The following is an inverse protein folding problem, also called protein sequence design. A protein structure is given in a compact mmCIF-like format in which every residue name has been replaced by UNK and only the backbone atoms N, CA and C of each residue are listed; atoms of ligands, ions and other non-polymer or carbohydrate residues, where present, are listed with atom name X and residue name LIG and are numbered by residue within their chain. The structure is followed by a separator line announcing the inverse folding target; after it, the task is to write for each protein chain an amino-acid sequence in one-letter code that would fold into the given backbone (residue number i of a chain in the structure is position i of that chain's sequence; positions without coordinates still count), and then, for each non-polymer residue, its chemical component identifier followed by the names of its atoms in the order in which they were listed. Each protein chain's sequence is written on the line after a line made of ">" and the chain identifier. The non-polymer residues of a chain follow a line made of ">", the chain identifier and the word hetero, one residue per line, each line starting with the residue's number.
data_IF_433197886904
#
_entry.id   IF_433197886904
#
_cell.length_a   1.000
_cell.length_b   1.000
_cell.length_c   1.000
_cell.angle_alpha   90.00
_cell.angle_beta   90.00
_cell.angle_gamma   90.00
#
_symmetry.space_group_name_H-M   'P 1'
#
loop_
_entity.id
_entity.type
_entity.pdbx_description
1 polymer ?
#
# COMPACT_ATOMS: atom_id res chain seq x y z
N UNK A 1 -10.24 -8.83 17.44
CA UNK A 1 -9.49 -7.60 17.97
C UNK A 1 -9.62 -6.44 16.64
N UNK A 2 -9.18 -6.86 15.41
CA UNK A 2 -9.33 -5.94 14.30
C UNK A 2 -10.79 -5.37 13.78
N UNK A 3 -11.61 -6.42 13.71
CA UNK A 3 -13.31 -6.02 13.80
C UNK A 3 -13.58 -4.81 14.75
N UNK A 4 -12.56 -5.21 15.80
CA UNK A 4 -13.45 -4.27 16.77
C UNK A 4 -12.89 -3.04 16.91
N UNK A 5 -11.63 -3.04 16.79
CA UNK A 5 -11.12 -0.96 16.09
C UNK A 5 -11.77 -0.68 14.62
N UNK A 6 -11.90 -2.08 14.21
CA UNK A 6 -12.87 -1.32 12.68
C UNK A 6 -14.11 -0.49 13.07
N UNK A 7 -15.00 -0.86 14.03
CA UNK A 7 -16.04 -0.69 14.56
C UNK A 7 -16.31 0.69 15.33
N UNK A 8 -14.64 0.95 16.19
CA UNK A 8 -14.80 1.79 16.76
C UNK A 8 -13.76 3.07 15.79
N UNK A 9 -13.93 2.92 14.57
CA UNK A 9 -13.39 3.81 13.51
C UNK A 9 -11.59 4.26 13.75
N UNK A 10 -11.08 2.63 14.80
CA UNK A 10 -9.73 3.19 15.23
C UNK A 10 -8.59 2.66 13.68
N UNK A 11 -9.24 2.01 13.19
CA UNK A 11 -8.55 1.52 12.03
C UNK A 11 -8.50 2.62 10.80
N UNK A 12 -7.25 3.05 10.96
CA UNK A 12 -6.71 4.06 10.21
C UNK A 12 -5.48 4.43 9.39
N UNK A 13 -4.43 4.95 8.53
CA UNK A 13 -3.63 4.99 8.24
C UNK A 13 -2.17 5.03 9.65
N UNK A 14 -2.60 5.59 10.40
CA UNK A 14 -1.97 6.11 11.61
C UNK A 14 -1.82 4.86 12.35
N UNK A 15 -2.81 3.62 12.60
CA UNK A 15 -2.43 2.36 13.00
C UNK A 15 -1.48 1.79 11.92
N UNK A 16 -2.08 1.58 10.68
CA UNK A 16 -0.62 0.58 9.99
C UNK A 16 1.04 1.34 10.17
N UNK A 17 1.24 2.66 10.39
CA UNK A 17 2.29 3.06 10.95
C UNK A 17 2.27 2.54 12.13
N UNK A 18 1.90 2.56 13.03
CA UNK A 18 1.86 2.18 14.52
C UNK A 18 2.42 0.75 14.99
N UNK A 19 1.57 -0.13 13.89
CA UNK A 19 1.52 -1.16 14.02
C UNK A 19 2.99 -2.11 13.05
N UNK A 20 3.43 -1.43 12.16
CA UNK A 20 4.91 -1.67 11.71
C UNK A 20 5.70 -1.30 12.55
N UNK A 21 5.76 -0.15 13.04
CA UNK A 21 7.01 0.48 13.89
C UNK A 21 7.51 -0.83 15.23
N UNK A 22 5.95 -0.99 15.97
CA UNK A 22 5.77 -2.14 16.52
C UNK A 22 6.28 -3.50 16.20
N UNK A 23 6.84 -3.97 14.64
CA UNK A 23 6.85 -4.88 14.28
C UNK A 23 6.12 -6.01 13.89
N UNK A 24 4.91 -5.49 14.90
CA UNK A 24 3.38 -6.19 14.73
C UNK A 24 3.28 -6.43 12.64
N UNK A 25 3.49 -7.20 12.20
CA UNK A 25 3.72 -7.35 10.53
C UNK A 25 2.11 -8.10 10.55
N UNK A 26 1.80 -9.39 11.07
CA UNK A 26 0.39 -10.05 11.22
C UNK A 26 -0.69 -8.73 11.01
N UNK A 27 -0.72 -8.04 11.88
CA UNK A 27 -1.96 -6.88 12.77
C UNK A 27 -1.77 -5.84 11.38
N UNK A 28 -0.21 -5.45 11.08
CA UNK A 28 -0.52 -4.59 9.60
C UNK A 28 -0.88 -5.19 8.54
N UNK A 29 -0.99 -6.32 8.50
CA UNK A 29 -1.47 -6.72 6.95
C UNK A 29 -2.54 -7.13 6.79
N UNK A 30 -3.35 -7.59 7.89
CA UNK A 30 -4.71 -7.92 8.55
C UNK A 30 -5.46 -6.34 8.52
N UNK A 31 -4.99 -5.26 9.29
CA UNK A 31 -5.89 -4.02 9.37
C UNK A 31 -5.88 -3.03 7.68
N UNK A 32 -4.53 -3.94 7.05
CA UNK A 32 -4.20 -3.12 5.72
C UNK A 32 -5.43 -4.03 4.68
N UNK A 33 -5.60 -5.00 4.78
CA UNK A 33 -6.40 -5.68 3.96
C UNK A 33 -7.83 -5.43 4.47
N UNK A 34 -8.28 -5.21 5.30
CA UNK A 34 -9.85 -4.67 6.13
C UNK A 34 -9.92 -3.45 5.66
N UNK A 35 -9.06 -2.34 5.35
CA UNK A 35 -9.17 -0.91 4.96
C UNK A 35 -9.29 -1.27 3.46
N UNK A 36 -8.24 -1.66 2.66
CA UNK A 36 -8.01 -1.92 1.15
C UNK A 36 -9.49 -3.04 0.80
N UNK A 37 -10.02 -3.85 1.69
CA UNK A 37 -11.13 -5.06 0.91
C UNK A 37 -9.84 -6.23 0.06
N UNK A 38 -8.59 -6.21 0.22
CA UNK A 38 -7.92 -7.12 -0.50
C UNK A 38 -7.93 -8.20 0.20
N UNK A 39 -7.69 -9.08 -0.86
CA UNK A 39 -7.07 -10.58 0.25
C UNK A 39 -5.74 -10.40 0.28
N UNK A 40 -5.31 -10.80 1.53
CA UNK A 40 -4.03 -11.16 2.24
C UNK A 40 -2.94 -11.43 0.90
N UNK A 41 -2.95 -12.42 0.12
CA UNK A 41 -2.11 -12.74 -0.86
C UNK A 41 -1.75 -12.04 -1.92
N UNK A 42 -3.00 -11.01 -2.21
CA UNK A 42 -2.68 -10.08 -3.20
C UNK A 42 -1.99 -8.85 -2.56
N UNK A 43 -2.41 -8.20 -1.32
CA UNK A 43 -1.66 -7.33 -0.54
C UNK A 43 -0.34 -7.31 -0.07
N UNK A 44 0.10 -9.02 0.20
CA UNK A 44 1.52 -8.95 0.05
C UNK A 44 2.50 -8.91 -0.95
N UNK A 45 1.84 -9.46 -1.96
CA UNK A 45 2.32 -9.36 -3.60
C UNK A 45 2.53 -7.61 -4.00
N UNK A 46 1.67 -7.08 -3.57
CA UNK A 46 1.42 -5.43 -3.58
C UNK A 46 2.92 -4.76 -3.09
N UNK A 47 2.83 -5.20 -1.46
CA UNK A 47 3.65 -4.75 -0.18
C UNK A 47 5.29 -5.18 -0.54
N UNK A 48 5.08 -6.26 -1.27
CA UNK A 48 6.60 -6.62 -1.84
C UNK A 48 7.21 -6.38 -3.21
N UNK A 49 6.65 -5.92 -3.81
CA UNK A 49 6.69 -5.64 -5.48
C UNK A 49 7.98 -4.23 -4.94
N UNK A 50 8.91 -4.06 -5.97
CA UNK A 50 9.94 -3.17 -5.91
C UNK A 50 9.59 -2.24 -6.10
N UNK A 51 8.80 -1.78 -7.30
CA UNK A 51 8.30 -0.53 -7.85
C UNK A 51 7.44 0.22 -6.94
N UNK A 52 6.70 -0.25 -6.37
CA UNK A 52 5.83 0.76 -4.74
C UNK A 52 4.71 1.01 -5.59
N UNK A 53 4.65 0.89 -7.05
CA UNK A 53 3.39 2.12 -7.89
C UNK A 53 2.15 1.15 -7.37
N UNK A 54 2.02 0.18 -6.71
CA UNK A 54 0.64 -0.70 -6.54
C UNK A 54 0.40 -0.03 -5.41
N UNK A 55 1.17 0.30 -4.61
CA UNK A 55 1.13 0.63 -2.89
C UNK A 55 0.57 2.69 -2.86
N UNK A 56 1.65 2.89 -3.92
CA UNK A 56 0.84 4.22 -4.20
C UNK A 56 -0.27 4.03 -4.50
N UNK A 57 -1.39 3.63 -5.14
CA UNK A 57 -2.54 3.20 -5.60
C UNK A 57 -3.64 2.71 -4.47
N UNK A 58 -2.89 1.97 -3.58
CA UNK A 58 -3.43 1.33 -2.45
C UNK A 58 -3.80 2.71 -1.57
N UNK A 59 -2.86 3.44 -1.45
CA UNK A 59 -2.27 4.40 -0.51
C UNK A 59 -3.72 5.69 -0.69
N UNK A 60 -3.52 5.99 -2.01
CA UNK A 60 -4.18 6.97 -2.47
C UNK A 60 -6.16 6.80 -2.48
N UNK A 61 -5.90 5.14 -2.63
CA UNK A 61 -7.56 4.93 -2.78
C UNK A 61 -8.36 4.42 -1.44
N UNK A 62 -7.74 4.89 -0.72
CA UNK A 62 -7.45 4.76 1.37
C UNK A 62 -7.48 6.07 1.72
N UNK A 63 -7.45 7.31 0.65
CA UNK A 63 -7.04 8.60 1.56
C UNK A 63 -5.71 8.89 2.81
N UNK A 64 -4.87 8.01 2.71
CA UNK A 64 -3.38 8.33 3.26
C UNK A 64 -2.63 8.99 2.26
N UNK A 65 -2.00 10.26 2.90
CA UNK A 65 -1.79 11.59 2.99
C UNK A 65 0.06 10.89 2.03
N UNK A 66 0.49 11.94 1.85
CA UNK A 66 1.91 11.36 0.88
C UNK A 66 3.30 11.27 2.39
N UNK A 67 3.04 12.11 3.36
CA UNK A 67 3.88 11.92 4.16
C UNK A 67 4.19 10.60 5.06
N UNK A 68 2.73 9.80 5.30
CA UNK A 68 2.11 8.70 5.91
C UNK A 68 2.28 7.49 4.80
N UNK A 69 2.25 7.72 3.12
CA UNK A 69 2.33 6.87 2.30
C UNK A 69 4.12 6.79 1.97
N UNK A 70 5.07 8.10 2.40
CA UNK A 70 6.22 7.68 1.89
C UNK A 70 6.92 6.83 3.48
N UNK A 71 6.59 6.95 4.23
CA UNK A 71 6.94 6.62 5.37
C UNK A 71 6.20 5.17 5.80
N UNK A 72 5.34 4.80 5.34
CA UNK A 72 4.57 3.19 5.13
C UNK A 72 5.68 2.51 3.73
N UNK A 73 5.75 2.99 3.01
CA UNK A 73 6.76 2.83 2.45
C UNK A 73 8.02 2.32 2.76
N UNK A 74 8.97 2.88 3.20
CA UNK A 74 10.01 2.55 4.27
C UNK A 74 9.79 1.47 4.91
N UNK A 75 8.78 1.92 5.98
CA UNK A 75 8.67 0.83 6.63
C UNK A 75 8.42 -0.26 6.23
N UNK A 76 7.70 -0.87 5.36
CA UNK A 76 7.33 -1.96 4.33
C UNK A 76 8.49 -2.54 3.72
N UNK A 77 9.52 -1.64 3.46
CA UNK A 77 10.85 -2.41 2.75
C UNK A 77 11.51 -2.70 3.86
N UNK A 78 12.01 -2.14 4.98
CA UNK A 78 12.09 -2.31 6.14
C UNK A 78 12.36 -3.91 6.72
N UNK A 79 10.87 -3.73 6.99
CA UNK A 79 10.05 -4.72 7.46
C UNK A 79 10.17 -6.66 6.30
N UNK A 80 10.58 -6.18 5.11
CA UNK A 80 10.51 -7.57 3.98
C UNK A 80 12.33 -7.94 4.02
N UNK A 81 13.26 -6.99 4.38
CA UNK A 81 14.38 -7.16 4.01
C UNK A 81 15.28 -5.73 4.99
N UNK A 82 15.88 -5.87 5.81
CA UNK A 82 16.40 -4.80 6.62
C UNK A 82 17.48 -3.92 5.97
N UNK A 83 17.82 -4.49 5.04
CA UNK A 83 19.23 -4.16 4.02
C UNK A 83 18.66 -3.56 2.96
N UNK A 84 17.38 -3.50 2.47
CA UNK A 84 16.93 -2.56 1.44
C UNK A 84 16.71 -1.46 1.08
N UNK A 85 18.02 -0.95 0.61
CA UNK A 85 18.48 0.78 0.43
C UNK A 85 17.27 1.19 -0.21
N UNK A 86 16.50 2.44 -0.35
CA UNK A 86 15.59 2.71 -1.07
C UNK A 86 16.81 3.95 -1.76
N UNK A 87 16.63 3.71 -2.78
CA UNK A 87 17.86 5.35 -3.52
C UNK A 87 16.45 6.31 -3.96
N UNK A 88 17.66 7.61 -3.83
CA UNK A 88 16.48 8.45 -4.00
C UNK A 88 15.71 8.79 -5.43
N UNK A 89 16.54 8.49 -6.56
CA UNK A 89 15.52 7.86 -7.28
C UNK A 89 14.09 7.51 -7.44
N UNK A 90 14.30 6.35 -6.53
CA UNK A 90 12.83 5.82 -6.39
C UNK A 90 12.11 6.69 -5.49
N UNK A 91 12.44 7.37 -4.60
CA UNK A 91 11.60 7.86 -3.62
C UNK A 91 11.09 9.06 -4.60
N UNK A 92 11.75 10.26 -5.41
CA UNK A 92 11.52 10.74 -6.09
C UNK A 92 10.67 10.53 -7.12
N UNK A 93 10.71 9.07 -8.00
CA UNK A 93 9.61 8.70 -8.59
C UNK A 93 8.53 8.52 -7.96
N UNK A 94 8.42 7.85 -6.55
CA UNK A 94 7.30 7.89 -6.01
C UNK A 94 6.57 8.60 -5.60
N UNK A 95 7.43 10.13 -4.97
CA UNK A 95 6.62 11.21 -4.71
C UNK A 95 5.66 11.87 -5.64
N UNK A 96 6.28 11.68 -6.76
CA UNK A 96 6.17 12.37 -8.11
C UNK A 96 4.69 11.21 -8.45
N UNK A 97 4.66 10.09 -8.54
CA UNK A 97 3.67 9.04 -8.90
C UNK A 97 2.20 9.36 -8.19
N UNK A 98 2.68 9.35 -6.75
CA UNK A 98 1.93 9.68 -5.56
C UNK A 98 1.04 10.75 -6.08
N UNK A 99 1.72 11.92 -6.72
CA UNK A 99 1.02 13.70 -6.72
C UNK A 99 0.21 13.55 -7.91
N UNK A 100 0.76 12.32 -8.65
CA UNK A 100 0.25 13.09 -9.99
C UNK A 100 -1.68 11.70 -10.05
N UNK A 101 -1.72 10.50 -8.83
CA UNK A 101 -2.31 9.89 -9.36
C UNK A 101 -3.64 10.75 -8.22
N UNK A 102 -4.79 10.73 -8.62
CA UNK A 102 -5.99 10.87 -8.26
C UNK A 102 -6.86 9.72 -7.18
N UNK A 103 -7.72 10.63 -6.48
CA UNK A 103 -7.98 9.32 -5.17
C UNK A 103 -9.12 8.68 -5.98
N UNK A 104 -9.67 9.06 -7.16
CA UNK A 104 -10.87 8.65 -7.70
C UNK A 104 -10.27 7.60 -8.71
N UNK A 105 -9.22 7.91 -9.15
CA UNK A 105 -8.72 6.84 -10.18
C UNK A 105 -8.41 5.86 -9.58
N UNK A 106 -7.38 6.09 -8.37
CA UNK A 106 -7.01 4.75 -7.62
C UNK A 106 -8.35 3.59 -6.78
N UNK A 107 -9.26 4.51 -6.41
CA UNK A 107 -10.29 4.00 -5.69
C UNK A 107 -11.23 2.59 -6.89
N UNK A 108 -10.99 3.21 -8.52
CA UNK A 108 -11.34 2.51 -9.50
C UNK A 108 -10.76 1.38 -9.87
N UNK A 109 -9.63 1.38 -9.64
CA UNK A 109 -8.71 0.55 -9.71
C UNK A 109 -8.79 -0.75 -8.44
N UNK A 110 -8.89 -0.33 -7.20
CA UNK A 110 -8.92 -0.65 -6.24
C UNK A 110 -10.14 -1.49 -6.19
N UNK A 111 -11.59 -1.67 -6.49
CA UNK A 111 -12.66 -1.90 -6.85
C UNK A 111 -11.99 -3.17 -7.61
N UNK A 112 -11.54 -2.73 -8.98
CA UNK A 112 -11.11 -3.89 -9.70
C UNK A 112 -10.27 -4.95 -9.25
N UNK A 113 -9.75 -4.96 -8.17
CA UNK A 113 -8.70 -5.73 -7.49
C UNK A 113 -9.32 -6.39 -6.46
N UNK A 114 -10.40 -5.87 -5.86
CA UNK A 114 -11.39 -6.83 -5.22
C UNK A 114 -12.25 -8.01 -5.61
N UNK A 115 -12.19 -7.35 -7.01
CA UNK A 115 -13.20 -8.84 -7.80
C UNK A 115 -12.04 -9.42 -8.54
N UNK A 116 -11.42 -8.68 -8.93
CA UNK A 116 -10.36 -9.91 -9.64
C UNK A 116 -8.83 -10.74 -9.45
N UNK A 117 -8.73 -11.36 -8.48
CA UNK A 117 -7.89 -11.77 -7.41
C UNK A 117 -6.27 -11.96 -8.45
N UNK A 118 -6.22 -11.70 -10.00
CA UNK A 118 -5.52 -12.56 -11.20
C UNK A 118 -4.57 -11.12 -11.80
N UNK A 119 -5.03 -9.63 -11.43
CA UNK A 119 -5.15 -8.04 -12.06
C UNK A 119 -3.40 -7.85 -12.11
N UNK A 120 -3.02 -8.18 -10.96
CA UNK A 120 -1.91 -7.23 -10.95
C UNK A 120 -0.55 -7.83 -12.30
N UNK A 121 -0.66 -8.96 -13.45
CA UNK A 121 -0.02 -8.50 -14.28
C UNK A 121 -0.53 -8.21 -15.29
N UNK A 122 -1.80 -6.97 -15.32
CA UNK A 122 -1.94 -6.24 -16.28
C UNK A 122 -1.28 -4.73 -16.04
N UNK A 123 -1.31 -4.30 -14.63
CA UNK A 123 -0.69 -2.72 -14.46
C UNK A 123 0.87 -2.92 -14.50
N UNK A 124 1.62 -4.02 -14.39
CA UNK A 124 3.23 -4.08 -15.25
C UNK A 124 3.32 -4.16 -16.37
N UNK A 125 2.41 -3.64 -17.61
CA UNK A 125 2.19 -3.58 -18.81
C UNK A 125 2.51 -2.35 -19.20
N UNK A 126 1.38 -1.44 -18.42
CA UNK A 126 1.35 -0.22 -18.47
C UNK A 126 2.26 1.10 -18.06
N UNK A 127 3.07 0.65 -17.33
CA UNK A 127 4.70 1.14 -16.87
C UNK A 127 5.50 0.75 -17.51
N UNK A 128 5.76 -0.49 -18.67
CA UNK A 128 6.85 -0.74 -19.69
C UNK A 128 6.50 -0.16 -20.85
N UNK A 129 5.62 1.14 -21.02
CA UNK A 129 5.39 1.38 -22.76
C UNK A 129 5.39 2.86 -22.46
N UNK A 130 6.32 3.58 -21.69
CA UNK A 130 6.06 5.06 -21.57
C UNK A 130 7.23 5.58 -21.68
#
# INVERSE_FOLDING_TARGET
>A
LIERLSDLGELNPAFLIKALRQGEISLFEAAFCKLTGLKLKLLRRILFEPGGEALVLLCRAIDVGADTFAELFELSRRAKDREEEISADQKERLSSLYDKTKPEDAKRILKRWRRSSDYLFAVKQISKTA
#
